data_IF_440149766986
#
_entry.id   IF_440149766986
#
_cell.length_a   1.000
_cell.length_b   1.000
_cell.length_c   1.000
_cell.angle_alpha   90.00
_cell.angle_beta   90.00
_cell.angle_gamma   90.00
#
_symmetry.space_group_name_H-M   'P 1'
#
loop_
_entity.id
_entity.type
_entity.pdbx_description
1 polymer ?
#
# COMPACT_ATOMS: atom_id res chain seq x y z
N UNK A 1 10.13 -26.86 11.80
CA UNK A 1 8.57 -26.61 11.00
C UNK A 1 8.45 -25.24 11.38
N UNK A 2 9.23 -24.40 10.89
CA UNK A 2 8.56 -22.62 11.04
C UNK A 2 7.78 -22.53 10.17
N UNK A 3 5.87 -22.51 10.44
CA UNK A 3 4.89 -21.79 10.26
C UNK A 3 5.47 -20.22 9.80
N UNK A 4 5.87 -19.75 8.82
CA UNK A 4 5.99 -18.29 8.25
C UNK A 4 4.44 -17.85 7.57
N UNK A 5 4.03 -17.89 8.60
CA UNK A 5 2.50 -17.03 8.28
C UNK A 5 2.81 -15.67 8.96
N UNK A 6 4.19 -15.29 7.65
CA UNK A 6 3.84 -13.66 8.46
C UNK A 6 3.53 -13.07 7.42
N UNK A 7 2.11 -12.87 7.95
CA UNK A 7 1.41 -11.78 7.67
C UNK A 7 2.39 -10.52 7.73
N UNK A 8 2.80 -9.94 7.12
CA UNK A 8 3.81 -8.64 6.98
C UNK A 8 2.72 -7.78 7.96
N UNK A 9 2.55 -7.45 8.94
CA UNK A 9 1.70 -6.00 9.12
C UNK A 9 1.53 -4.73 8.28
N UNK A 10 0.91 -4.14 7.90
CA UNK A 10 1.18 -3.26 7.15
C UNK A 10 1.22 -1.82 8.21
N UNK A 11 2.87 -1.22 7.62
CA UNK A 11 2.31 -0.43 8.81
C UNK A 11 2.22 1.46 8.03
N UNK A 12 1.85 2.08 9.02
CA UNK A 12 1.95 3.55 8.77
C UNK A 12 3.09 3.67 7.87
N UNK A 13 3.23 4.60 6.89
CA UNK A 13 4.21 4.65 5.83
C UNK A 13 4.60 4.01 4.65
N UNK A 14 4.04 2.77 4.75
CA UNK A 14 3.75 1.61 3.71
C UNK A 14 2.96 2.26 2.51
N UNK A 15 3.76 1.69 1.22
CA UNK A 15 2.94 2.16 -0.55
C UNK A 15 2.20 0.72 -0.21
N UNK A 16 0.97 0.93 -0.41
CA UNK A 16 0.25 -0.21 -0.79
C UNK A 16 -0.26 0.27 -2.03
N UNK A 17 -0.87 -0.59 -2.71
CA UNK A 17 -2.33 -0.44 -3.76
C UNK A 17 -3.24 -1.10 -3.43
N UNK A 18 -4.21 -0.56 -4.47
CA UNK A 18 -5.44 -1.46 -4.08
C UNK A 18 -5.98 -2.39 -5.54
N UNK A 19 -6.07 -3.76 -5.48
CA UNK A 19 -6.41 -4.67 -6.23
C UNK A 19 -6.99 -4.42 -7.38
N UNK A 20 -8.48 -3.59 -6.87
CA UNK A 20 -9.78 -3.15 -7.46
C UNK A 20 -9.59 -2.03 -8.53
N UNK A 21 -8.74 -1.26 -8.35
CA UNK A 21 -8.37 -0.60 -9.84
C UNK A 21 -6.80 -0.56 -10.50
N UNK A 22 -6.81 -1.57 -10.85
CA UNK A 22 -5.77 -2.48 -11.73
C UNK A 22 -4.86 -2.07 -11.42
N UNK A 23 -4.37 -1.82 -10.03
CA UNK A 23 -3.07 -1.12 -9.24
C UNK A 23 -2.25 -0.04 -10.11
N UNK A 24 -3.18 0.50 -10.85
CA UNK A 24 -2.66 1.85 -11.05
C UNK A 24 -2.21 2.80 -9.95
N UNK A 25 -3.47 2.99 -9.03
CA UNK A 25 -3.32 4.50 -8.25
C UNK A 25 -2.36 3.59 -6.99
N UNK A 26 -1.05 4.58 -6.32
CA UNK A 26 -0.31 3.91 -5.24
C UNK A 26 -1.35 4.93 -4.23
N UNK A 27 -1.22 4.20 -2.61
CA UNK A 27 -1.76 4.50 -1.45
C UNK A 27 -0.79 4.55 -0.26
N UNK A 28 -0.57 5.69 0.36
CA UNK A 28 0.52 5.66 1.22
C UNK A 28 -0.41 5.63 2.37
N UNK A 29 0.06 4.42 3.29
CA UNK A 29 -0.68 4.30 4.72
C UNK A 29 -0.72 5.61 6.10
N UNK A 30 -1.54 6.28 5.70
CA UNK A 30 -1.45 7.63 6.42
C UNK A 30 -1.97 6.42 8.25
N UNK A 31 -2.95 6.13 8.20
CA UNK A 31 -3.09 5.54 10.10
C UNK A 31 -4.00 4.26 9.70
N UNK A 32 -3.30 3.28 10.36
CA UNK A 32 -4.14 1.79 11.19
C UNK A 32 -5.46 1.99 12.10
N UNK A 33 -6.46 1.72 11.95
CA UNK A 33 -7.59 1.84 12.74
C UNK A 33 -7.97 -0.01 13.13
N UNK A 34 -7.36 -0.52 13.49
CA UNK A 34 -7.62 -2.12 13.81
C UNK A 34 -7.93 -2.70 12.00
N UNK A 35 -8.79 -3.13 11.85
CA UNK A 35 -8.76 -3.88 10.52
C UNK A 35 -8.66 -2.85 9.66
N UNK A 36 -9.56 -1.26 9.45
CA UNK A 36 -9.71 -0.52 8.70
C UNK A 36 -7.95 0.34 8.37
N UNK A 37 -7.84 0.62 7.33
CA UNK A 37 -6.49 1.56 7.16
C UNK A 37 -6.67 2.42 6.34
N UNK A 38 -6.58 4.21 6.65
CA UNK A 38 -6.36 5.37 6.52
C UNK A 38 -5.52 5.50 5.19
N UNK A 39 -6.00 5.43 3.85
CA UNK A 39 -4.82 5.75 2.62
C UNK A 39 -4.55 6.94 2.21
N UNK A 40 -3.49 7.59 1.96
CA UNK A 40 -3.29 8.87 1.04
C UNK A 40 -3.28 8.77 -0.54
N UNK A 41 -4.00 8.93 -0.95
CA UNK A 41 -3.18 8.91 -2.62
C UNK A 41 -1.75 9.53 -2.85
N UNK A 42 -0.73 8.74 -3.58
CA UNK A 42 0.45 9.48 -3.59
C UNK A 42 0.60 10.29 -5.09
N UNK A 43 -0.30 9.98 -5.77
CA UNK A 43 -0.30 11.04 -6.91
C UNK A 43 -1.54 12.08 -6.73
N UNK A 44 -2.67 11.52 -5.91
CA UNK A 44 -4.05 12.90 -6.00
C UNK A 44 -3.93 13.01 -4.44
N UNK A 45 -4.84 14.12 -4.48
CA UNK A 45 -4.97 14.87 -3.21
C UNK A 45 -6.64 13.70 -2.62
N UNK A 46 -6.25 12.22 -2.77
CA UNK A 46 -7.64 11.28 -2.92
C UNK A 46 -7.42 10.66 -1.49
N UNK A 47 -7.85 11.06 -0.20
CA UNK A 47 -7.92 10.05 0.97
C UNK A 47 -9.05 8.83 0.51
N UNK A 48 -8.89 8.05 0.82
CA UNK A 48 -9.56 6.43 0.99
C UNK A 48 -9.20 5.85 2.57
N UNK A 49 -10.55 4.93 2.49
CA UNK A 49 -10.06 4.03 3.59
C UNK A 49 -10.63 2.81 2.97
N UNK A 50 -9.30 1.78 3.20
CA UNK A 50 -9.99 0.33 3.18
C UNK A 50 -9.34 -0.82 4.32
N UNK A 51 -10.02 -2.36 4.00
CA UNK A 51 -9.80 -2.81 5.09
C UNK A 51 -8.20 -3.50 4.33
N UNK A 52 -7.53 -3.50 5.90
CA UNK A 52 -6.16 -4.29 5.87
C UNK A 52 -5.97 -5.69 4.76
N UNK A 53 -6.91 -6.62 4.28
CA UNK A 53 -7.18 -7.49 3.68
C UNK A 53 -7.11 -7.03 1.90
N UNK A 54 -7.94 -6.14 2.07
CA UNK A 54 -8.04 -5.74 0.13
C UNK A 54 -6.51 -4.99 -0.09
N UNK A 55 -5.63 -4.78 0.76
CA UNK A 55 -4.66 -3.79 0.67
C UNK A 55 -3.20 -4.99 0.36
N UNK A 56 -2.44 -4.40 -1.35
CA UNK A 56 -1.22 -5.00 -1.24
C UNK A 56 -0.25 -4.40 -0.49
N UNK A 57 0.57 -4.77 0.08
CA UNK A 57 1.66 -3.62 -0.02
C UNK A 57 2.18 -4.10 -1.13
N UNK A 58 3.33 -2.46 -1.77
CA UNK A 58 4.44 -2.91 -2.72
C UNK A 58 5.27 -3.40 -2.37
N UNK A 59 6.18 -4.56 -2.61
CA UNK A 59 7.40 -4.60 -2.37
C UNK A 59 8.02 -3.71 -3.43
N UNK A 60 9.44 -3.66 -2.24
CA UNK A 60 10.36 -2.72 -2.37
C UNK A 60 10.95 -2.10 -3.90
N UNK A 61 11.02 -3.80 -4.32
CA UNK A 61 11.53 -3.48 -6.01
C UNK A 61 10.08 -2.55 -7.21
N UNK A 62 8.85 -3.05 -6.70
CA UNK A 62 8.08 -2.16 -7.47
C UNK A 62 7.98 -1.07 -6.99
N UNK A 63 8.45 -0.46 -5.74
CA UNK A 63 8.54 1.08 -5.32
C UNK A 63 9.57 1.35 -5.56
N UNK A 64 10.93 1.06 -6.23
CA UNK A 64 12.45 1.27 -7.06
C UNK A 64 11.62 1.46 -8.57
N UNK A 65 10.60 0.81 -9.37
CA UNK A 65 10.59 1.01 -10.28
C UNK A 65 9.53 2.05 -10.46
N UNK A 66 8.55 2.13 -9.36
CA UNK A 66 7.75 3.57 -9.64
C UNK A 66 8.54 4.84 -9.44
N UNK A 67 9.42 5.15 -8.39
CA UNK A 67 10.55 6.14 -8.52
C UNK A 67 11.21 6.37 -9.47
N UNK A 68 11.59 5.28 -10.37
CA UNK A 68 12.11 5.37 -11.66
C UNK A 68 11.21 5.97 -12.91
N UNK A 69 10.31 5.31 -12.93
CA UNK A 69 9.49 6.57 -13.81
C UNK A 69 8.68 7.73 -13.62
N UNK A 70 9.22 8.13 -11.70
CA UNK A 70 8.79 9.57 -12.12
C UNK A 70 9.76 10.35 -11.81
N UNK A 71 11.25 10.12 -12.58
CA UNK A 71 12.63 10.61 -12.69
C UNK A 71 12.39 11.06 -14.41
N UNK A 72 11.88 10.74 -14.80
CA UNK A 72 11.84 10.89 -16.74
C UNK A 72 11.49 11.68 -17.23
#
# INVERSE_FOLDING_TARGET
>A
MHRFDERVPIKTGDIVVRRSHNCDTYFVVRKIRGEIVELSGYHKRLCADAPISDLIIVSADKIKKLKKKLKS
#
